data_IF_755881351123
#
_entry.id   IF_755881351123
#
_cell.length_a   1.000
_cell.length_b   1.000
_cell.length_c   1.000
_cell.angle_alpha   90.00
_cell.angle_beta   90.00
_cell.angle_gamma   90.00
#
_symmetry.space_group_name_H-M   'P 1'
#
loop_
_entity.id
_entity.type
_entity.pdbx_description
1 polymer ?
#
# COMPACT_ATOMS: atom_id res chain seq x y z
N UNK A 1 -29.43 -11.63 -7.84
CA UNK A 1 -29.40 -10.10 -7.52
C UNK A 1 -29.22 -9.98 -5.78
N UNK A 2 -29.66 -10.83 -5.12
CA UNK A 2 -30.14 -10.01 -3.55
C UNK A 2 -28.47 -10.87 -2.90
N UNK A 3 -28.14 -11.93 -3.34
CA UNK A 3 -27.15 -13.14 -2.81
C UNK A 3 -25.31 -11.70 -2.97
N UNK A 4 -25.39 -11.07 -3.98
CA UNK A 4 -24.20 -10.75 -4.54
C UNK A 4 -24.61 -9.20 -3.47
N UNK A 5 -25.69 -8.64 -3.36
CA UNK A 5 -25.82 -7.49 -2.18
C UNK A 5 -25.60 -7.94 -0.79
N UNK A 6 -25.92 -9.09 -0.38
CA UNK A 6 -25.71 -9.91 0.85
C UNK A 6 -24.02 -9.87 1.09
N UNK A 7 -23.22 -10.22 0.15
CA UNK A 7 -21.63 -10.47 0.10
C UNK A 7 -21.40 -9.00 0.42
N UNK A 8 -21.69 -8.38 -0.51
CA UNK A 8 -21.23 -7.38 -0.67
C UNK A 8 -21.37 -6.00 1.35
N UNK A 9 -23.17 -6.14 1.59
CA UNK A 9 -22.92 -5.63 2.49
C UNK A 9 -22.32 -5.72 3.76
N UNK A 10 -22.06 -7.15 3.69
CA UNK A 10 -21.42 -8.41 4.92
C UNK A 10 -19.85 -8.56 5.01
N UNK A 11 -19.49 -7.73 3.99
CA UNK A 11 -18.16 -7.61 3.74
C UNK A 11 -17.24 -9.17 3.04
N UNK A 12 -18.07 -10.01 2.76
CA UNK A 12 -17.79 -11.55 2.75
C UNK A 12 -17.25 -11.92 1.47
N UNK A 13 -17.32 -10.80 0.33
CA UNK A 13 -16.61 -11.04 -0.93
C UNK A 13 -15.31 -11.51 -0.90
N UNK A 14 -14.88 -12.49 -1.68
CA UNK A 14 -12.94 -13.21 -2.09
C UNK A 14 -12.06 -12.22 -1.93
N UNK A 15 -12.72 -10.89 -1.39
CA UNK A 15 -11.19 -10.10 -1.21
C UNK A 15 -12.28 -9.15 -0.36
N UNK A 16 -11.58 -9.02 0.84
CA UNK A 16 -12.23 -8.22 2.10
C UNK A 16 -11.81 -6.74 1.38
N UNK A 17 -12.95 -5.57 1.41
CA UNK A 17 -12.55 -4.44 0.85
C UNK A 17 -11.72 -3.68 1.53
N UNK A 18 -11.23 -4.01 2.79
CA UNK A 18 -10.06 -3.64 3.83
C UNK A 18 -9.22 -4.01 2.75
N UNK A 19 -8.74 -4.70 2.22
CA UNK A 19 -7.46 -5.41 1.83
C UNK A 19 -7.50 -5.02 0.48
N UNK A 20 -8.85 -4.39 -0.30
CA UNK A 20 -8.35 -3.65 -1.71
C UNK A 20 -8.41 -2.28 -1.30
N UNK A 21 -8.70 -1.27 -0.40
CA UNK A 21 -8.60 -0.45 0.20
C UNK A 21 -6.87 -0.33 0.78
N UNK A 22 -6.20 -0.95 1.22
CA UNK A 22 -5.19 -1.04 1.43
C UNK A 22 -3.98 -1.58 0.44
N UNK A 23 -4.40 -2.06 -0.65
CA UNK A 23 -3.42 -2.31 -1.78
C UNK A 23 -3.34 -1.48 -2.48
N UNK A 24 -4.29 -0.22 -2.78
CA UNK A 24 -4.82 0.59 -3.45
C UNK A 24 -4.12 2.09 -2.49
N UNK A 25 -4.42 1.99 -1.15
CA UNK A 25 -3.11 2.90 -0.74
C UNK A 25 -1.73 2.29 -0.59
N UNK A 26 -1.23 1.68 -0.30
CA UNK A 26 0.01 1.06 -0.46
C UNK A 26 0.83 1.44 -1.75
N UNK A 27 -0.18 1.10 -2.83
CA UNK A 27 0.77 1.33 -4.39
C UNK A 27 0.40 3.06 -4.51
N UNK A 28 -0.05 3.94 -3.74
CA UNK A 28 0.11 5.32 -3.79
C UNK A 28 0.82 5.84 -3.65
N UNK A 29 1.47 5.23 -1.81
CA UNK A 29 2.38 5.58 -0.93
C UNK A 29 3.77 5.55 -1.53
N UNK A 30 3.75 4.34 -2.11
CA UNK A 30 5.54 3.63 -2.88
C UNK A 30 5.52 4.38 -3.71
N UNK A 31 4.64 4.85 -4.82
CA UNK A 31 4.66 5.52 -6.14
C UNK A 31 5.23 6.74 -5.88
N UNK A 32 4.44 7.50 -4.68
CA UNK A 32 4.83 8.74 -4.81
C UNK A 32 6.42 9.25 -3.31
N UNK A 33 6.42 7.93 -2.87
CA UNK A 33 7.73 7.70 -2.50
C UNK A 33 8.81 7.85 -3.43
N UNK A 34 8.67 6.99 -4.33
CA UNK A 34 9.72 6.53 -5.32
C UNK A 34 9.79 7.88 -6.13
N UNK A 35 8.55 8.48 -6.56
CA UNK A 35 8.79 10.15 -7.44
C UNK A 35 9.79 10.73 -6.62
N UNK A 36 9.50 11.03 -5.37
CA UNK A 36 10.04 11.96 -4.32
C UNK A 36 11.70 11.38 -4.41
N UNK A 37 11.89 10.06 -4.19
CA UNK A 37 13.14 9.72 -4.15
C UNK A 37 14.26 10.23 -5.37
N UNK A 38 13.68 9.80 -6.62
CA UNK A 38 14.00 10.54 -7.78
C UNK A 38 14.27 12.11 -7.82
N UNK A 39 12.94 12.73 -7.50
CA UNK A 39 13.52 13.67 -7.42
C UNK A 39 14.23 14.81 -6.33
N UNK A 40 14.34 13.83 -5.41
CA UNK A 40 15.73 14.28 -4.40
C UNK A 40 16.90 14.15 -4.86
N UNK A 41 17.15 12.84 -5.24
CA UNK A 41 18.49 12.56 -5.95
C UNK A 41 18.96 13.43 -6.93
N UNK A 42 17.90 13.86 -8.20
CA UNK A 42 18.28 15.06 -8.87
C UNK A 42 18.97 16.36 -8.33
N UNK A 43 18.40 16.46 -6.74
CA UNK A 43 18.80 18.02 -6.91
C UNK A 43 19.62 17.98 -5.78
N UNK A 44 19.69 16.52 -5.00
CA UNK A 44 20.77 16.96 -4.28
C UNK A 44 21.71 16.12 -4.01
N UNK A 45 22.19 15.47 -5.90
CA UNK A 45 23.01 14.44 -6.01
C UNK A 45 23.48 13.17 -5.23
N UNK A 46 22.75 12.94 -4.15
CA UNK A 46 22.83 11.94 -2.89
C UNK A 46 21.29 10.75 -2.82
N UNK A 47 21.62 9.98 -2.84
CA UNK A 47 20.22 8.70 -2.17
C UNK A 47 19.68 9.87 -0.97
N UNK A 48 18.41 10.42 -0.92
CA UNK A 48 17.58 10.62 0.34
C UNK A 48 17.57 9.37 1.10
N UNK A 49 17.60 9.07 2.58
CA UNK A 49 16.90 8.09 2.84
C UNK A 49 15.48 7.91 3.17
N UNK A 50 15.05 8.77 3.42
CA UNK A 50 13.30 9.64 3.71
C UNK A 50 12.61 8.13 3.04
N UNK A 51 12.53 8.64 1.41
CA UNK A 51 11.81 7.84 0.47
C UNK A 51 12.12 6.19 0.45
N UNK A 52 13.26 5.98 1.11
CA UNK A 52 13.51 4.46 1.10
C UNK A 52 13.01 3.73 2.56
N UNK A 53 13.15 4.69 3.53
CA UNK A 53 12.44 3.99 4.60
C UNK A 53 10.93 4.09 4.75
N UNK A 54 10.01 5.07 3.77
CA UNK A 54 8.96 4.97 3.68
C UNK A 54 8.18 3.92 2.72
N UNK A 55 9.14 3.25 1.87
CA UNK A 55 9.35 2.29 1.09
C UNK A 55 9.15 0.81 2.12
N UNK A 56 10.32 0.79 2.69
CA UNK A 56 10.69 -0.53 3.39
C UNK A 56 9.63 -0.41 4.71
N UNK A 57 9.24 0.89 5.34
CA UNK A 57 8.13 0.63 6.48
C UNK A 57 6.28 0.32 5.87
N UNK A 58 6.14 0.13 4.33
CA UNK A 58 5.37 -0.21 3.83
C UNK A 58 5.11 -1.47 3.56
N UNK A 59 6.88 -1.63 2.95
CA UNK A 59 6.63 -3.60 2.88
C UNK A 59 6.85 -4.21 4.31
N UNK A 60 7.44 -3.64 4.98
CA UNK A 60 7.13 -4.34 6.59
C UNK A 60 5.33 -4.40 7.00
N UNK A 61 4.65 -3.60 7.05
CA UNK A 61 3.48 -3.52 6.97
C UNK A 61 2.72 -4.30 6.29
N UNK A 62 3.20 -4.60 4.93
CA UNK A 62 2.19 -5.68 4.59
C UNK A 62 2.17 -6.92 4.78
N UNK A 63 3.90 -7.56 5.08
CA UNK A 63 4.17 -8.66 5.57
C UNK A 63 3.73 -8.72 6.89
N UNK A 64 3.09 -7.80 7.99
CA UNK A 64 2.75 -7.59 8.75
C UNK A 64 1.04 -8.30 8.99
N UNK A 65 0.82 -7.61 8.08
CA UNK A 65 -0.59 -7.86 7.33
C UNK A 65 -0.54 -9.36 6.83
N UNK A 66 0.16 -10.16 6.03
CA UNK A 66 -0.01 -11.51 5.85
C UNK A 66 0.18 -12.35 6.45
N UNK A 67 1.22 -12.06 7.47
CA UNK A 67 1.20 -13.06 8.55
C UNK A 67 0.10 -13.10 9.68
N UNK A 68 -0.78 -13.01 9.37
CA UNK A 68 -1.57 -12.84 10.65
C UNK A 68 -2.51 -14.46 10.51
N UNK A 69 -2.42 -14.82 10.83
CA UNK A 69 -2.94 -16.59 11.50
C UNK A 69 -4.16 -16.73 11.31
#
# INVERSE_FOLDING_TARGET
MLWKWFLYITNNESKSRHEQHFDVAFFIINTLAGLFGIYMFIIHEEPQWIPILIIEYTWALDNMRHNRP
#
